data_IF_532458342562
#
_entry.id   IF_532458342562
#
_cell.length_a   1.000
_cell.length_b   1.000
_cell.length_c   1.000
_cell.angle_alpha   90.00
_cell.angle_beta   90.00
_cell.angle_gamma   90.00
#
_symmetry.space_group_name_H-M   'P 1'
#
loop_
_entity.id
_entity.type
_entity.pdbx_description
1 polymer ?
#
# COMPACT_ATOMS: atom_id res chain seq x y z
N UNK A 1 -6.76 -42.28 7.95
CA UNK A 1 -6.99 -41.14 7.91
C UNK A 1 -6.86 -40.60 6.22
N UNK A 2 -8.13 -40.71 5.91
CA UNK A 2 -8.40 -39.85 4.55
C UNK A 2 -9.59 -39.19 5.09
N UNK A 3 -10.09 -38.18 5.34
CA UNK A 3 -11.06 -37.21 5.33
C UNK A 3 -9.74 -35.72 5.77
N UNK A 4 -9.32 -35.15 4.74
CA UNK A 4 -9.38 -33.37 5.13
C UNK A 4 -8.85 -32.89 3.50
N UNK A 5 -8.59 -33.31 2.38
CA UNK A 5 -8.48 -32.46 1.08
C UNK A 5 -9.80 -32.42 0.84
N UNK A 6 -10.89 -32.88 1.10
CA UNK A 6 -12.23 -32.53 0.19
C UNK A 6 -12.59 -30.63 0.25
N UNK A 7 -12.17 -30.56 1.26
CA UNK A 7 -12.91 -29.62 1.69
C UNK A 7 -12.22 -28.34 1.19
N UNK A 8 -11.19 -28.27 0.97
CA UNK A 8 -10.68 -26.73 0.26
C UNK A 8 -10.51 -26.38 -0.97
N UNK A 9 -11.09 -27.51 -2.01
CA UNK A 9 -10.97 -27.16 -2.94
C UNK A 9 -12.52 -26.73 -3.16
N UNK A 10 -13.57 -27.18 -2.51
CA UNK A 10 -14.96 -26.65 -2.96
C UNK A 10 -14.78 -25.42 -2.40
N UNK A 11 -14.56 -24.69 -1.31
CA UNK A 11 -14.65 -23.46 -0.41
C UNK A 11 -13.82 -22.41 -1.69
N UNK A 12 -12.61 -23.06 -2.46
CA UNK A 12 -11.72 -22.32 -3.22
C UNK A 12 -12.78 -21.94 -4.30
N UNK A 13 -13.46 -23.13 -5.42
CA UNK A 13 -14.87 -22.90 -6.03
C UNK A 13 -15.66 -22.17 -6.00
N UNK A 14 -16.32 -22.10 -4.81
CA UNK A 14 -17.69 -21.70 -4.18
C UNK A 14 -17.41 -20.12 -4.26
N UNK A 15 -16.26 -19.58 -3.44
CA UNK A 15 -15.31 -18.13 -3.12
C UNK A 15 -15.61 -17.92 -5.00
N UNK A 16 -14.73 -18.32 -5.79
CA UNK A 16 -14.52 -17.92 -7.12
C UNK A 16 -16.17 -17.14 -8.11
N UNK A 17 -16.81 -18.37 -7.71
CA UNK A 17 -18.41 -18.79 -8.64
C UNK A 17 -19.18 -17.26 -7.65
N UNK A 18 -18.98 -16.73 -6.45
CA UNK A 18 -19.62 -16.17 -5.82
C UNK A 18 -18.83 -14.67 -5.77
N UNK A 19 -17.80 -14.65 -6.34
CA UNK A 19 -16.76 -13.59 -6.71
C UNK A 19 -16.93 -12.79 -8.17
N UNK A 20 -17.49 -13.69 -9.22
CA UNK A 20 -18.08 -13.73 -10.51
C UNK A 20 -19.02 -13.20 -10.38
N UNK A 21 -20.67 -12.99 -9.92
CA UNK A 21 -21.48 -12.86 -9.40
C UNK A 21 -21.75 -11.58 -8.86
N UNK A 22 -20.72 -10.83 -7.78
CA UNK A 22 -20.25 -9.84 -7.01
C UNK A 22 -20.12 -8.95 -8.01
N UNK A 23 -19.18 -9.08 -8.78
CA UNK A 23 -18.77 -8.13 -9.72
C UNK A 23 -19.26 -7.51 -11.27
N UNK A 24 -21.22 -7.75 -11.54
CA UNK A 24 -21.49 -7.49 -12.27
C UNK A 24 -21.96 -6.40 -12.24
N UNK A 25 -21.92 -4.94 -13.54
CA UNK A 25 -22.42 -4.23 -13.57
C UNK A 25 -23.18 -3.06 -13.04
N UNK A 26 -24.40 -3.78 -13.24
CA UNK A 26 -25.69 -3.43 -12.73
C UNK A 26 -26.21 -3.15 -11.66
N UNK A 27 -25.29 -4.09 -10.62
CA UNK A 27 -25.36 -3.92 -9.06
C UNK A 27 -23.94 -2.82 -8.57
N UNK A 28 -22.91 -2.78 -9.49
CA UNK A 28 -22.14 -1.53 -9.46
C UNK A 28 -22.83 -0.41 -9.38
N UNK A 29 -23.14 -0.13 -10.41
CA UNK A 29 -24.26 1.29 -10.72
C UNK A 29 -25.03 1.70 -9.84
N UNK A 30 -25.42 0.65 -9.64
CA UNK A 30 -26.95 0.54 -8.29
C UNK A 30 -26.01 1.18 -6.92
N UNK A 31 -25.34 0.62 -6.05
CA UNK A 31 -24.78 0.96 -5.22
C UNK A 31 -23.97 2.38 -5.11
N UNK A 32 -23.27 2.56 -6.52
CA UNK A 32 -22.64 4.01 -6.61
C UNK A 32 -21.42 3.97 -6.11
N UNK A 33 -20.81 5.48 -5.58
CA UNK A 33 -19.72 5.47 -4.76
C UNK A 33 -19.93 5.91 -3.08
N UNK A 34 -21.21 5.43 -2.86
CA UNK A 34 -21.26 5.41 -1.18
C UNK A 34 -19.79 4.71 -0.39
N UNK A 35 -19.66 3.14 -1.00
CA UNK A 35 -18.21 2.54 -0.52
C UNK A 35 -17.25 2.98 -0.57
N UNK A 36 -17.07 2.97 -1.33
CA UNK A 36 -15.90 4.67 -1.76
C UNK A 36 -15.66 5.78 -0.70
N UNK A 37 -16.46 6.61 -0.30
CA UNK A 37 -17.06 7.79 0.47
C UNK A 37 -16.71 7.32 2.12
N UNK A 38 -17.31 6.17 2.38
CA UNK A 38 -17.60 5.54 3.31
C UNK A 38 -15.56 4.92 4.07
N UNK A 39 -15.32 3.87 2.94
CA UNK A 39 -13.81 4.14 3.14
C UNK A 39 -13.26 5.20 3.55
N UNK A 40 -13.32 6.30 2.94
CA UNK A 40 -12.22 7.85 2.69
C UNK A 40 -12.92 8.15 3.99
N UNK A 41 -14.09 8.49 4.78
CA UNK A 41 -14.36 9.18 5.65
C UNK A 41 -13.50 8.42 7.22
N UNK A 42 -13.77 6.45 6.98
CA UNK A 42 -13.12 6.17 8.07
C UNK A 42 -11.48 6.64 8.00
N UNK A 43 -10.92 6.68 6.66
CA UNK A 43 -9.27 7.29 6.72
C UNK A 43 -9.04 8.27 6.98
N UNK A 44 -9.85 9.24 8.13
CA UNK A 44 -9.40 10.85 8.22
C UNK A 44 -10.22 12.03 7.14
N UNK A 45 -11.42 11.36 6.32
CA UNK A 45 -11.76 12.32 5.11
C UNK A 45 -10.74 12.66 3.62
N UNK A 46 -11.25 13.68 2.68
CA UNK A 46 -10.22 14.21 1.43
C UNK A 46 -10.52 15.54 1.91
N UNK A 47 -9.80 16.44 1.66
CA UNK A 47 -9.57 17.35 1.97
C UNK A 47 -10.07 18.26 0.69
N UNK A 48 -10.20 17.50 -0.43
CA UNK A 48 -10.53 18.25 -2.12
C UNK A 48 -12.06 17.86 -1.54
N UNK A 49 -12.35 16.92 -1.17
CA UNK A 49 -13.80 16.70 -1.18
C UNK A 49 -15.00 16.94 -0.64
N UNK A 50 -14.46 17.96 0.69
CA UNK A 50 -14.80 18.19 1.95
C UNK A 50 -14.64 19.82 2.08
N UNK A 51 -15.73 20.55 2.50
CA UNK A 51 -15.55 22.08 2.37
C UNK A 51 -14.94 22.31 3.91
N UNK A 52 -15.23 21.38 4.94
CA UNK A 52 -15.02 22.33 5.89
C UNK A 52 -14.25 20.50 6.87
N UNK A 53 -13.53 20.22 5.91
CA UNK A 53 -12.26 19.61 5.96
C UNK A 53 -11.46 20.04 7.67
N UNK A 54 -11.11 19.02 8.50
CA UNK A 54 -10.12 19.07 9.60
C UNK A 54 -9.33 17.77 9.84
N UNK A 55 -8.15 18.58 9.96
CA UNK A 55 -7.07 17.44 10.31
C UNK A 55 -7.41 15.85 11.08
N UNK A 56 -7.25 14.92 11.05
CA UNK A 56 -7.09 14.30 11.85
C UNK A 56 -6.16 14.17 13.18
N UNK A 57 -6.58 14.28 14.53
CA UNK A 57 -5.91 14.13 15.75
C UNK A 57 -4.41 12.89 15.80
N UNK A 58 -4.65 11.90 15.05
CA UNK A 58 -3.25 10.75 14.80
C UNK A 58 -2.64 11.38 13.78
N UNK A 59 -1.21 11.02 13.78
CA UNK A 59 -0.10 11.01 13.28
C UNK A 59 0.02 10.94 11.56
N UNK A 60 0.39 11.25 10.90
CA UNK A 60 0.40 10.79 9.46
C UNK A 60 0.39 9.26 9.26
N UNK A 61 1.67 8.84 10.11
CA UNK A 61 2.11 7.49 10.57
C UNK A 61 1.14 6.16 10.39
N UNK A 62 0.04 6.41 10.89
CA UNK A 62 -1.23 5.82 11.17
C UNK A 62 -2.19 5.41 10.15
N UNK A 63 -2.61 7.05 9.12
CA UNK A 63 -2.68 6.85 7.88
C UNK A 63 -1.71 5.98 6.89
N UNK A 64 -0.89 5.85 6.70
CA UNK A 64 0.26 5.41 6.16
C UNK A 64 0.06 3.96 6.81
N UNK A 65 0.02 3.50 7.68
CA UNK A 65 -0.10 2.18 8.22
C UNK A 65 -1.03 1.55 7.90
N UNK A 66 -2.40 1.98 7.92
CA UNK A 66 -3.88 1.71 7.11
C UNK A 66 -3.82 1.37 5.79
N UNK A 67 -3.74 2.51 5.48
CA UNK A 67 -3.46 2.53 3.38
C UNK A 67 -2.24 0.74 3.43
N UNK A 68 -1.49 0.86 3.85
CA UNK A 68 -0.26 -0.56 3.99
C UNK A 68 -0.69 -1.60 4.38
N UNK A 69 -1.65 -1.74 5.53
CA UNK A 69 -2.08 -2.72 6.17
C UNK A 69 -2.85 -3.47 5.92
N UNK A 70 -4.02 -2.81 5.51
CA UNK A 70 -5.24 -2.94 5.45
C UNK A 70 -5.59 -3.01 3.71
N UNK A 71 -5.56 -2.16 3.33
CA UNK A 71 -5.56 -1.67 1.40
C UNK A 71 -4.73 -1.93 0.92
N UNK A 72 -3.30 -1.98 1.36
CA UNK A 72 -2.16 -2.79 0.22
C UNK A 72 -1.99 -1.84 -0.52
N UNK A 73 -2.00 -0.59 0.05
CA UNK A 73 -1.63 0.56 -0.91
C UNK A 73 -0.20 1.42 -0.57
N UNK A 74 0.65 1.52 -1.37
CA UNK A 74 1.73 2.10 -1.57
C UNK A 74 1.93 3.66 -1.93
N UNK A 75 1.92 4.31 -1.21
CA UNK A 75 1.78 5.55 -1.48
C UNK A 75 3.60 6.38 -2.08
N UNK A 76 4.15 6.16 -0.64
CA UNK A 76 5.66 7.40 -0.24
C UNK A 76 6.36 5.71 -0.68
N UNK A 77 6.45 4.74 0.69
CA UNK A 77 7.44 3.74 0.32
C UNK A 77 6.46 2.65 -0.28
N UNK A 78 6.83 1.54 -1.09
CA UNK A 78 6.35 0.35 -1.29
C UNK A 78 7.55 -0.56 -0.65
N UNK A 79 6.43 -1.39 0.26
CA UNK A 79 6.72 -2.69 0.89
C UNK A 79 6.84 -3.56 0.58
N UNK A 80 7.38 -4.78 0.04
CA UNK A 80 7.37 -6.04 0.11
C UNK A 80 7.81 -7.05 0.73
N UNK A 81 7.26 -8.36 1.05
CA UNK A 81 7.75 -9.30 1.62
C UNK A 81 8.21 -10.32 0.74
N UNK A 82 9.62 -10.42 0.84
CA UNK A 82 10.16 -11.44 -0.63
C UNK A 82 11.45 -12.43 -0.09
N UNK A 83 12.07 -13.15 -0.96
CA UNK A 83 13.08 -13.95 -0.47
C UNK A 83 14.21 -13.32 -0.81
N UNK A 84 15.46 -13.12 0.25
CA UNK A 84 16.75 -12.48 0.71
C UNK A 84 17.34 -12.77 -1.39
N UNK A 85 17.97 -11.64 -1.85
CA UNK A 85 18.80 -12.02 -3.29
C UNK A 85 19.95 -12.52 -2.53
N UNK A 86 20.77 -12.14 -1.10
CA UNK A 86 21.32 -13.35 -0.86
C UNK A 86 21.30 -14.51 -0.27
N UNK A 87 20.42 -14.94 0.12
CA UNK A 87 19.80 -16.14 0.98
C UNK A 87 18.27 -16.32 0.40
N UNK A 88 18.00 -17.45 -0.67
CA UNK A 88 16.54 -17.82 -0.86
C UNK A 88 15.91 -18.49 0.22
N UNK A 89 16.65 -19.05 1.33
CA UNK A 89 15.90 -19.72 2.39
C UNK A 89 15.36 -18.90 3.28
N UNK A 90 15.46 -16.94 3.31
CA UNK A 90 15.15 -16.35 4.31
C UNK A 90 13.90 -15.20 3.64
N UNK A 91 13.07 -15.16 4.12
CA UNK A 91 12.32 -14.37 3.40
C UNK A 91 12.93 -12.72 4.22
N UNK A 92 13.16 -11.09 3.23
CA UNK A 92 13.29 -10.06 4.29
C UNK A 92 12.18 -8.83 3.89
N UNK A 93 12.09 -8.21 4.23
CA UNK A 93 11.23 -6.79 3.97
C UNK A 93 12.31 -5.87 2.94
N UNK A 94 11.45 -6.07 1.93
CA UNK A 94 11.99 -5.22 0.37
C UNK A 94 11.75 -3.91 1.02
N UNK A 95 12.10 -2.58 -0.33
CA UNK A 95 11.23 -1.17 -0.04
C UNK A 95 12.03 -0.67 -1.35
N UNK A 96 11.06 -0.35 -1.89
CA UNK A 96 10.97 0.74 -2.86
C UNK A 96 10.11 1.71 -3.26
N UNK A 97 10.74 2.87 -4.08
CA UNK A 97 9.70 3.88 -3.73
C UNK A 97 8.51 3.53 -4.49
N UNK A 98 7.52 4.13 -3.81
CA UNK A 98 6.03 4.00 -4.13
C UNK A 98 5.79 4.40 -5.43
N UNK A 99 4.76 4.13 -5.90
CA UNK A 99 3.99 3.76 -7.44
C UNK A 99 3.94 5.63 -7.76
N UNK A 100 4.71 6.06 -8.43
CA UNK A 100 5.08 7.38 -8.77
C UNK A 100 3.72 7.33 -9.58
N UNK A 101 2.75 8.29 -9.63
CA UNK A 101 2.00 8.88 -10.76
C UNK A 101 2.84 9.46 -11.75
N UNK A 102 2.09 9.61 -12.69
CA UNK A 102 3.22 10.40 -13.84
C UNK A 102 4.20 12.09 -13.50
N UNK A 103 3.19 12.45 -12.46
CA UNK A 103 3.90 13.72 -11.79
C UNK A 103 4.57 13.64 -11.13
N UNK A 104 4.73 12.39 -10.04
CA UNK A 104 5.77 11.84 -9.07
C UNK A 104 7.20 11.51 -9.55
N UNK A 105 6.89 11.08 -10.71
CA UNK A 105 8.20 10.50 -11.17
C UNK A 105 9.40 11.53 -11.43
N UNK A 106 8.28 12.78 -12.21
CA UNK A 106 9.26 13.82 -12.48
C UNK A 106 10.11 14.36 -11.16
N UNK A 107 9.44 14.55 -10.32
CA UNK A 107 9.87 15.40 -8.83
C UNK A 107 11.26 13.65 -8.07
N UNK A 108 10.33 12.73 -8.28
CA UNK A 108 11.70 11.50 -7.74
C UNK A 108 13.23 11.84 -8.87
N UNK A 109 12.48 11.72 -10.12
CA UNK A 109 13.67 12.09 -11.44
C UNK A 109 14.70 13.12 -11.18
N UNK A 110 14.09 14.48 -10.69
CA UNK A 110 14.43 15.60 -10.65
C UNK A 110 15.41 15.51 -9.51
N UNK A 111 14.95 15.06 -8.35
CA UNK A 111 15.64 14.99 -6.88
C UNK A 111 16.92 13.56 -7.84
N UNK A 112 16.75 12.82 -8.08
CA UNK A 112 17.91 11.91 -8.45
C UNK A 112 18.74 12.41 -9.42
N UNK A 113 18.59 13.30 -10.20
CA UNK A 113 19.51 13.76 -10.96
C UNK A 113 19.92 15.18 -9.97
N UNK A 114 19.75 15.67 -9.19
CA UNK A 114 20.58 16.52 -8.31
C UNK A 114 21.16 15.85 -7.05
N UNK A 115 20.58 14.16 -6.73
CA UNK A 115 21.49 13.62 -6.03
C UNK A 115 22.89 13.18 -6.30
N UNK A 116 22.88 13.15 -7.74
CA UNK A 116 24.06 12.58 -8.77
C UNK A 116 25.35 12.79 -8.53
N UNK A 117 25.61 14.17 -7.56
CA UNK A 117 26.68 14.27 -6.98
C UNK A 117 26.75 13.80 -5.40
N UNK A 118 26.70 12.07 -5.50
CA UNK A 118 27.10 11.15 -4.66
C UNK A 118 28.47 11.14 -3.99
N UNK A 119 28.41 12.35 -2.50
CA UNK A 119 28.98 11.97 -1.52
C UNK A 119 28.57 10.69 -0.54
N UNK A 120 29.49 9.81 -0.78
CA UNK A 120 29.14 8.64 0.34
C UNK A 120 29.85 8.69 1.63
N UNK A 121 29.13 9.44 2.11
CA UNK A 121 29.10 8.77 3.83
C UNK A 121 29.49 7.42 4.23
N UNK A 122 31.04 7.22 5.00
CA UNK A 122 30.98 6.24 5.64
C UNK A 122 30.50 6.17 6.96
N UNK A 123 29.88 4.91 7.31
CA UNK A 123 29.45 4.89 8.38
C UNK A 123 30.00 5.76 10.02
N UNK A 124 31.18 6.47 10.27
CA UNK A 124 32.01 6.84 11.29
C UNK A 124 31.25 8.54 11.24
N UNK A 125 30.35 8.88 9.86
CA UNK A 125 29.54 10.16 9.84
C UNK A 125 28.59 10.12 10.39
N UNK A 126 27.62 8.75 9.93
CA UNK A 126 26.29 8.81 10.71
C UNK A 126 26.21 8.65 12.45
N UNK A 127 27.09 8.11 13.03
CA UNK A 127 26.75 8.74 14.17
C UNK A 127 26.81 9.93 14.64
N UNK A 128 26.89 11.30 13.80
CA UNK A 128 27.30 12.57 14.40
C UNK A 128 25.69 13.26 14.54
N UNK A 129 24.61 12.41 13.92
CA UNK A 129 23.25 12.56 13.48
C UNK A 129 22.28 12.04 13.89
N UNK A 130 22.73 10.93 15.16
CA UNK A 130 21.70 10.40 16.04
C UNK A 130 22.14 10.77 17.55
N UNK A 131 21.09 11.65 17.93
CA UNK A 131 21.01 12.12 19.58
C UNK A 131 21.67 11.54 20.34
#
# INVERSE_FOLDING_TARGET
AIVSSVSEEEESSSDSESMGQSSTSIQIEAIGDKPLRDVVRELGGWPVSERDWEEPEWPLEHLLGQLRGDYNQGIIIEQWVGPDDKNSSVNVIQHSSGAANRDTSLCVQSFSRKSSSRKLYTDQELQKFLP
#
